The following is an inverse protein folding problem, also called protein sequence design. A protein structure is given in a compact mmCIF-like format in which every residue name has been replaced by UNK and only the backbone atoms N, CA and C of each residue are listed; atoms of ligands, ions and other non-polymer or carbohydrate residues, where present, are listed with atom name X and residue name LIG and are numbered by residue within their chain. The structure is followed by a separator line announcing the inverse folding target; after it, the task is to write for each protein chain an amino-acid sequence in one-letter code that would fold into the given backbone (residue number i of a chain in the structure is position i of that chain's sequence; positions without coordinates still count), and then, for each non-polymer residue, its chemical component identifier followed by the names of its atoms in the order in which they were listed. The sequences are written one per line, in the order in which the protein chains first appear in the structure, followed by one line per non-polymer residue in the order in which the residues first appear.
data_IF_402442659370
#
_entry.id   IF_402442659370
#
_cell.length_a   1.000
_cell.length_b   1.000
_cell.length_c   1.000
_cell.angle_alpha   90.00
_cell.angle_beta   90.00
_cell.angle_gamma   90.00
#
_symmetry.space_group_name_H-M   'P 1'
#
loop_
_entity.id
_entity.type
_entity.pdbx_description
1 polymer ?
#
# COMPACT_ATOMS: atom_id res chain seq x y z
N UNK A 1 23.86 8.56 -9.24
CA UNK A 1 23.12 9.59 -9.62
C UNK A 1 22.21 10.01 -8.94
N UNK A 2 21.55 11.38 -8.86
CA UNK A 2 20.45 12.05 -8.01
C UNK A 2 19.53 10.99 -7.80
N UNK A 3 19.04 10.14 -8.81
CA UNK A 3 18.00 9.27 -9.17
C UNK A 3 18.36 8.02 -7.89
N UNK A 4 19.27 7.62 -8.03
CA UNK A 4 19.91 6.55 -6.98
C UNK A 4 19.71 6.88 -5.22
N UNK A 5 19.81 8.35 -5.12
CA UNK A 5 19.48 8.53 -3.68
C UNK A 5 18.01 8.81 -3.38
N UNK A 6 17.13 9.66 -4.24
CA UNK A 6 15.87 9.62 -4.33
C UNK A 6 15.07 8.54 -4.11
N UNK A 7 15.84 7.27 -4.67
CA UNK A 7 14.90 5.52 -4.47
C UNK A 7 14.85 5.12 -3.77
N UNK A 8 16.48 5.00 -2.68
CA UNK A 8 17.05 5.00 -1.85
C UNK A 8 16.07 5.07 -0.57
N UNK A 9 16.18 6.53 -0.24
CA UNK A 9 15.28 7.66 0.78
C UNK A 9 13.79 6.95 0.69
N UNK A 10 13.09 7.06 -0.57
CA UNK A 10 11.49 7.06 -0.92
C UNK A 10 11.29 4.96 -0.49
N UNK A 11 12.28 4.34 -0.46
CA UNK A 11 12.61 3.25 -0.45
C UNK A 11 12.28 3.17 1.51
N UNK A 12 13.44 3.45 1.91
CA UNK A 12 13.42 3.73 3.54
C UNK A 12 12.36 4.19 3.86
N UNK A 13 11.39 5.22 3.67
CA UNK A 13 10.32 5.95 3.79
C UNK A 13 9.33 5.35 3.97
N UNK A 14 8.96 4.55 2.72
CA UNK A 14 7.58 3.32 2.55
C UNK A 14 8.03 2.22 3.43
N UNK A 15 9.51 1.30 3.28
CA UNK A 15 9.41 0.39 4.63
C UNK A 15 9.19 0.72 6.09
N UNK A 16 9.74 2.13 6.59
CA UNK A 16 9.41 2.35 7.47
C UNK A 16 7.97 2.63 7.88
N UNK A 17 7.25 3.27 7.18
CA UNK A 17 5.48 3.71 7.54
C UNK A 17 5.28 1.92 7.43
N UNK A 18 5.46 1.12 6.65
CA UNK A 18 4.70 -0.01 6.64
C UNK A 18 5.41 -0.88 7.71
N UNK A 19 6.68 -1.14 8.37
CA UNK A 19 6.57 -1.30 9.27
C UNK A 19 5.93 -0.67 10.90
N UNK A 20 5.37 0.09 10.58
CA UNK A 20 5.09 1.32 11.98
C UNK A 20 3.63 1.06 11.71
N UNK A 21 3.17 0.51 10.32
CA UNK A 21 1.46 0.21 10.76
C UNK A 21 1.89 -1.19 11.01
N UNK A 22 2.79 -2.07 10.39
CA UNK A 22 2.55 -3.75 11.08
C UNK A 22 2.71 -3.43 12.69
N UNK A 23 3.35 -2.87 13.40
CA UNK A 23 4.11 -2.75 14.76
C UNK A 23 3.28 -2.29 15.18
N UNK A 24 2.28 -0.75 15.08
CA UNK A 24 0.96 -0.23 15.27
C UNK A 24 -0.44 -1.38 15.06
N UNK A 25 -0.10 -1.95 14.27
CA UNK A 25 -1.71 -3.79 13.75
C UNK A 25 -1.35 -4.48 14.39
N UNK A 26 0.16 -5.15 15.03
CA UNK A 26 1.04 -5.87 15.79
C UNK A 26 0.40 -5.83 17.48
N UNK A 27 1.08 -5.14 17.80
CA UNK A 27 0.20 -4.63 19.27
C UNK A 27 -0.67 -4.42 19.69
N UNK A 28 -1.48 -3.28 18.74
CA UNK A 28 -3.06 -3.25 18.53
C UNK A 28 -3.82 -4.45 18.36
N UNK A 29 -3.35 -5.78 17.86
CA UNK A 29 -3.88 -6.99 17.55
C UNK A 29 -3.26 -8.20 18.65
N UNK A 30 -2.17 -7.97 19.37
CA UNK A 30 -2.11 -8.57 20.38
C UNK A 30 -2.81 -7.93 21.47
N UNK A 31 -3.19 -6.95 21.80
CA UNK A 31 -4.43 -6.55 22.56
C UNK A 31 -5.60 -6.95 22.42
N UNK A 32 -6.22 -7.03 21.35
CA UNK A 32 -7.20 -7.69 20.97
C UNK A 32 -7.85 -9.11 20.87
N UNK A 33 -6.48 -9.70 21.10
CA UNK A 33 -6.30 -11.23 21.46
C UNK A 33 -6.53 -11.05 23.02
N UNK A 34 -6.01 -10.59 23.81
CA UNK A 34 -5.80 -10.21 24.99
C UNK A 34 -7.33 -10.07 25.93
N UNK A 35 -7.81 -8.87 25.14
CA UNK A 35 -9.51 -8.85 25.28
C UNK A 35 -10.81 -9.86 24.67
N UNK A 36 -10.03 -10.92 23.67
CA UNK A 36 -10.81 -11.95 23.43
C UNK A 36 -10.87 -13.22 24.63
N UNK A 37 -9.58 -13.38 24.79
CA UNK A 37 -9.52 -14.32 25.45
C UNK A 37 -10.32 -14.03 27.52
N UNK A 38 -10.93 -12.81 27.90
CA UNK A 38 -11.71 -12.42 28.53
C UNK A 38 -12.97 -13.14 28.74
N UNK A 39 -13.16 -13.62 27.59
CA UNK A 39 -14.38 -14.34 26.96
C UNK A 39 -14.88 -15.82 27.49
N UNK A 40 -13.54 -16.34 28.03
CA UNK A 40 -13.30 -17.70 28.30
C UNK A 40 -11.97 -18.02 28.78
N UNK A 41 -11.70 -16.67 30.11
CA UNK A 41 -11.22 -16.74 31.04
C UNK A 41 -12.13 -17.25 32.63
N UNK A 42 -11.70 -18.84 32.99
CA UNK A 42 -12.47 -18.94 33.92
C UNK A 42 -12.05 -19.28 35.27
N UNK A 43 -11.26 -17.85 35.35
CA UNK A 43 -11.40 -17.22 37.10
C UNK A 43 -12.60 -15.92 36.50
N UNK A 44 -12.90 -15.17 35.55
CA UNK A 44 -14.37 -14.93 35.82
C UNK A 44 -15.29 -15.54 35.73
N UNK A 45 -16.50 -15.17 36.77
CA UNK A 45 -17.65 -15.84 37.13
C UNK A 45 -18.51 -15.39 35.87
N UNK A 46 -19.42 -16.50 35.83
CA UNK A 46 -20.76 -16.36 34.55
C UNK A 46 -21.49 -15.47 35.39
N UNK A 47 -21.81 -14.55 36.29
CA UNK A 47 -22.36 -13.83 36.87
C UNK A 47 -21.78 -12.44 36.73
N UNK A 48 -20.70 -12.33 36.36
CA UNK A 48 -19.66 -11.70 36.38
C UNK A 48 -20.56 -10.31 35.52
N UNK A 49 -21.42 -8.73 35.54
CA UNK A 49 -21.45 -8.26 35.30
C UNK A 49 -20.85 -7.64 33.84
N UNK A 50 -21.27 -7.36 32.25
CA UNK A 50 -20.87 -7.42 31.54
C UNK A 50 -19.75 -6.09 31.68
N UNK A 51 -20.10 -5.15 32.31
CA UNK A 51 -20.04 -3.57 32.21
C UNK A 51 -18.75 -3.83 33.02
N UNK A 52 -18.26 -5.14 34.14
CA UNK A 52 -17.23 -5.22 34.51
C UNK A 52 -16.17 -5.87 33.47
N UNK A 53 -16.21 -6.72 32.43
CA UNK A 53 -15.95 -7.25 31.62
C UNK A 53 -15.46 -6.18 30.67
N UNK A 54 -15.84 -5.20 30.02
CA UNK A 54 -15.83 -3.89 29.09
C UNK A 54 -14.86 -3.14 30.15
N UNK A 55 -15.01 -3.15 31.03
CA UNK A 55 -13.42 -2.18 31.79
C UNK A 55 -12.43 -2.76 31.96
N UNK A 56 -11.98 -4.48 32.15
CA UNK A 56 -10.93 -4.81 32.14
C UNK A 56 -10.08 -4.74 30.35
N UNK A 57 -11.44 -5.23 29.74
CA UNK A 57 -10.97 -4.83 28.07
C UNK A 57 -10.47 -3.57 27.92
N UNK A 58 -11.23 -2.20 28.69
CA UNK A 58 -10.38 -1.58 28.00
C UNK A 58 -8.95 -0.94 28.65
N UNK A 59 -8.67 -1.53 29.86
CA UNK A 59 -7.24 -1.61 30.31
C UNK A 59 -6.08 -2.17 29.14
N UNK A 60 -7.01 -3.51 28.65
CA UNK A 60 -5.92 -3.79 27.62
C UNK A 60 -5.88 -2.99 26.46
N UNK A 61 -6.72 -2.63 25.83
CA UNK A 61 -6.86 -1.66 24.60
C UNK A 61 -7.79 -0.43 24.44
N UNK A 62 -7.27 0.63 24.26
CA UNK A 62 -7.79 1.78 24.19
C UNK A 62 -9.31 1.82 23.51
N UNK A 63 -9.74 2.20 23.69
CA UNK A 63 -11.65 2.50 23.66
C UNK A 63 -11.35 3.02 22.06
N UNK A 64 -10.73 3.59 21.95
CA UNK A 64 -10.83 4.70 20.71
C UNK A 64 -9.91 3.83 19.32
N UNK A 65 -9.01 2.29 19.76
CA UNK A 65 -8.28 1.98 19.09
C UNK A 65 -9.64 1.01 18.51
N UNK A 66 -10.63 0.49 19.13
CA UNK A 66 -11.63 -1.13 18.87
C UNK A 66 -12.23 -0.88 18.08
N UNK A 67 -12.60 0.01 17.24
CA UNK A 67 -13.33 0.37 15.81
C UNK A 67 -11.82 0.08 15.04
N UNK A 68 -10.75 0.77 14.93
CA UNK A 68 -9.60 0.53 13.85
C UNK A 68 -9.39 -0.85 13.98
N UNK A 69 -9.36 -1.52 14.90
CA UNK A 69 -8.59 -3.07 14.93
C UNK A 69 -9.94 -3.96 14.68
N UNK A 70 -11.37 -3.63 15.08
CA UNK A 70 -11.78 -5.15 14.73
C UNK A 70 -12.32 -5.18 13.07
N UNK A 71 -12.35 -3.64 12.76
CA UNK A 71 -12.34 -3.78 10.93
C UNK A 71 -10.95 -4.03 10.11
N UNK A 72 -9.98 -3.72 11.33
CA UNK A 72 -8.86 -4.61 10.44
C UNK A 72 -8.92 -5.97 10.71
N UNK A 73 -9.25 -6.70 12.39
CA UNK A 73 -9.51 -8.09 11.87
C UNK A 73 -10.81 -8.78 10.83
N UNK A 74 -11.60 -7.86 10.30
CA UNK A 74 -12.63 -7.91 9.80
C UNK A 74 -12.11 -8.23 7.71
N UNK A 75 -11.07 -7.32 8.03
CA UNK A 75 -10.55 -7.00 6.55
C UNK A 75 -8.84 -7.67 6.33
N UNK A 76 -8.45 -8.18 7.57
CA UNK A 76 -7.36 -9.17 7.50
C UNK A 76 -7.66 -10.16 6.51
N UNK A 77 -8.97 -11.19 6.65
CA UNK A 77 -8.79 -12.32 5.75
C UNK A 77 -9.37 -12.04 4.18
N UNK A 78 -9.03 -10.47 4.09
CA UNK A 78 -9.47 -9.97 2.43
C UNK A 78 -8.70 -9.81 1.61
N UNK A 79 -7.37 -8.70 2.09
CA UNK A 79 -6.31 -8.31 1.57
C UNK A 79 -5.03 -8.19 1.34
N UNK A 80 -4.74 -9.56 1.37
CA UNK A 80 -2.96 -9.53 0.33
C UNK A 80 -3.06 -9.20 -0.54
N UNK A 81 -4.52 -9.19 -1.00
CA UNK A 81 -4.34 -8.55 -3.09
C UNK A 81 -4.75 -7.06 -2.84
N UNK A 82 -5.46 -6.10 -2.05
CA UNK A 82 -5.07 -4.90 -1.94
C UNK A 82 -4.10 -4.55 -1.38
N UNK A 83 -3.27 -5.32 -0.42
CA UNK A 83 -1.59 -4.98 0.05
C UNK A 83 -0.79 -5.04 -1.07
N UNK A 84 -0.99 -5.92 -1.76
CA UNK A 84 0.07 -6.20 -3.13
C UNK A 84 -0.42 -5.31 -4.21
N UNK A 85 -2.01 -4.53 -4.50
CA UNK A 85 -2.14 -3.83 -5.32
C UNK A 85 -1.36 -2.22 -4.66
N UNK A 86 -1.79 -1.84 -3.32
CA UNK A 86 -1.41 -1.03 -2.66
C UNK A 86 0.35 -0.94 -2.90
N UNK A 87 0.90 -1.94 -2.78
CA UNK A 87 2.50 -1.69 -2.77
C UNK A 87 2.82 -1.75 -4.68
N UNK A 88 2.01 -2.26 -5.38
CA UNK A 88 2.54 -2.04 -7.39
C UNK A 88 1.79 -0.27 -7.21
N UNK A 89 0.86 0.03 -6.33
CA UNK A 89 0.23 1.22 -6.68
C UNK A 89 1.63 2.51 -6.29
N UNK A 90 2.27 1.84 -4.98
CA UNK A 90 3.48 3.06 -5.08
C UNK A 90 4.60 2.68 -5.75
N UNK A 91 4.96 1.38 -6.97
CA UNK A 91 6.15 1.40 -7.86
C UNK A 91 5.09 2.02 -9.07
N UNK A 92 3.90 1.86 -9.10
CA UNK A 92 3.91 2.91 -10.52
C UNK A 92 4.63 3.98 -11.07
N UNK A 93 4.68 4.56 -10.03
CA UNK A 93 5.84 6.04 -11.33
C UNK A 93 6.70 5.19 -11.52
N UNK A 94 7.62 4.45 -10.66
CA UNK A 94 9.07 3.63 -11.19
C UNK A 94 8.73 2.74 -12.66
N UNK A 95 7.46 1.89 -12.64
CA UNK A 95 6.81 1.42 -13.74
C UNK A 95 6.54 2.23 -14.68
N UNK A 96 5.88 3.31 -14.49
CA UNK A 96 5.56 4.03 -15.49
C UNK A 96 7.05 4.99 -16.14
N UNK A 97 7.94 5.55 -15.63
CA UNK A 97 9.49 5.81 -15.82
C UNK A 97 10.21 5.07 -16.57
N UNK A 98 10.06 3.46 -16.15
CA UNK A 98 10.83 2.53 -17.16
C UNK A 98 9.82 1.44 -17.99
N UNK A 99 8.64 1.55 -18.17
CA UNK A 99 7.63 1.32 -19.54
C UNK A 99 7.73 2.57 -20.66
N UNK A 100 8.29 3.97 -19.99
CA UNK A 100 7.72 4.94 -21.24
C UNK A 100 9.38 4.56 -21.73
N UNK A 101 10.72 4.57 -20.87
CA UNK A 101 11.62 4.17 -21.58
C UNK A 101 11.72 2.75 -22.82
N UNK A 102 11.51 2.22 -22.22
CA UNK A 102 10.99 0.69 -23.09
C UNK A 102 10.03 1.47 -24.28
N UNK A 103 8.42 2.08 -24.12
CA UNK A 103 8.10 2.32 -25.30
C UNK A 103 8.53 3.36 -25.76
N UNK A 104 8.97 4.23 -25.51
CA UNK A 104 9.72 5.13 -26.63
C UNK A 104 11.04 4.59 -27.33
N UNK A 105 11.44 3.53 -26.97
CA UNK A 105 12.56 2.97 -27.84
C UNK A 105 12.18 1.58 -28.12
N UNK A 106 10.97 0.69 -28.03
CA UNK A 106 10.31 -0.08 -29.22
C UNK A 106 9.58 0.51 -30.46
N UNK A 107 10.15 -0.69 -31.42
CA UNK A 107 9.52 -0.35 -33.20
C UNK A 107 8.47 -1.24 -32.89
N UNK A 108 7.17 -0.69 -32.86
CA UNK A 108 5.78 -0.64 -32.86
C UNK A 108 5.19 -1.26 -34.20
N UNK A 109 5.06 -2.51 -34.48
CA UNK A 109 4.68 -2.83 -36.03
C UNK A 109 3.30 -3.39 -35.54
N UNK A 110 1.81 -2.91 -36.97
CA UNK A 110 0.99 -3.34 -36.69
C UNK A 110 0.46 -4.61 -37.85
N UNK A 111 -0.16 -5.73 -37.28
CA UNK A 111 -0.24 -6.94 -37.96
C UNK A 111 -1.23 -6.97 -39.17
N UNK A 112 -2.50 -6.50 -38.31
CA UNK A 112 -3.32 -6.07 -39.43
C UNK A 112 -3.32 -4.23 -39.76
N UNK A 113 -4.41 -3.64 -40.77
CA UNK A 113 -4.66 -2.46 -40.92
C UNK A 113 -4.74 -1.86 -40.07
N UNK A 114 -4.82 -1.59 -38.47
CA UNK A 114 -5.28 -0.64 -37.83
C UNK A 114 -4.37 0.62 -37.82
N UNK A 115 -4.13 1.63 -38.56
CA UNK A 115 -3.83 2.39 -38.89
C UNK A 115 -3.66 3.55 -37.93
N UNK A 116 -5.10 3.65 -37.83
CA UNK A 116 -5.15 5.00 -36.34
C UNK A 116 -4.77 4.88 -34.76
N UNK A 117 -4.58 3.13 -34.68
CA UNK A 117 -3.45 2.70 -33.31
C UNK A 117 -2.34 3.26 -33.30
N UNK A 118 -1.72 2.82 -34.48
CA UNK A 118 -0.19 3.01 -34.69
C UNK A 118 0.27 4.10 -34.84
N UNK A 119 -1.03 5.15 -35.73
CA UNK A 119 -0.66 6.76 -35.61
C UNK A 119 -0.92 7.40 -34.02
N UNK A 120 -1.67 7.12 -32.96
CA UNK A 120 -1.85 6.93 -31.85
C UNK A 120 -0.35 7.20 -31.08
N UNK A 121 0.03 5.90 -31.30
CA UNK A 121 1.05 5.25 -30.75
C UNK A 121 2.62 6.06 -31.27
N UNK A 122 2.68 6.28 -32.51
CA UNK A 122 3.69 6.76 -32.65
C UNK A 122 3.46 8.14 -32.59
N UNK A 123 2.75 9.54 -32.60
CA UNK A 123 2.34 10.44 -31.61
C UNK A 123 3.13 10.47 -30.30
N UNK A 124 2.41 9.58 -29.74
CA UNK A 124 3.20 9.54 -28.25
C UNK A 124 3.95 9.16 -27.71
N UNK A 125 4.90 8.17 -28.86
CA UNK A 125 6.77 8.58 -28.90
C UNK A 125 7.07 9.88 -29.05
N UNK A 126 6.56 10.96 -30.06
CA UNK A 126 7.24 11.58 -30.56
C UNK A 126 7.15 12.61 -29.22
N UNK A 127 5.54 13.25 -28.50
CA UNK A 127 5.44 14.20 -27.72
C UNK A 127 6.43 13.54 -26.58
N UNK A 128 6.65 12.20 -25.96
CA UNK A 128 7.87 11.88 -25.56
C UNK A 128 9.13 12.40 -25.09
N UNK A 129 9.11 12.23 -26.94
CA UNK A 129 10.78 12.26 -26.93
C UNK A 129 10.99 14.15 -26.89
N UNK A 130 9.98 14.71 -27.53
CA UNK A 130 10.32 16.44 -27.14
C UNK A 130 10.03 16.80 -26.01
N UNK A 131 9.70 16.20 -25.03
CA UNK A 131 9.73 16.89 -23.65
C UNK A 131 11.01 16.35 -23.44
N UNK A 132 11.82 15.13 -23.59
CA UNK A 132 12.95 14.68 -23.19
C UNK A 132 14.40 16.02 -23.81
N UNK A 133 13.83 16.75 -25.25
CA UNK A 133 15.06 17.14 -25.54
C UNK A 133 14.62 19.10 -24.94
N UNK A 134 13.78 19.28 -24.52
CA UNK A 134 13.55 20.56 -23.89
C UNK A 134 14.09 20.61 -22.55
N UNK A 135 14.14 19.72 -22.03
CA UNK A 135 14.74 19.70 -20.69
C UNK A 135 16.16 19.14 -20.83
N UNK A 136 16.67 19.26 -21.61
CA UNK A 136 18.19 19.27 -21.69
C UNK A 136 18.72 20.41 -21.66
N UNK A 137 17.91 21.86 -22.65
CA UNK A 137 18.28 23.03 -23.06
C UNK A 137 18.30 24.19 -22.11
N UNK A 138 17.43 23.51 -21.25
CA UNK A 138 17.47 24.55 -19.87
C UNK A 138 18.31 24.63 -19.07
N UNK A 139 19.37 24.45 -19.08
CA UNK A 139 20.74 24.32 -18.15
C UNK A 139 22.06 25.07 -18.31
#
# INVERSE_FOLDING_TARGET
SLIGQYEKQAKLAADEAMQQAIDEAGANLQAAGQVLELFIDNSIPDETPFAAVKEKAFELLNIESFPVVSSFMRNIELDKTAFEWSYYGTLRHKFKLNLRHLFCNLDFVCLVSDEPLLEAILFLQELAQWERSYNLTTY
#
